data_IF_762864494104
#
_entry.id   IF_762864494104
#
_cell.length_a   1.000
_cell.length_b   1.000
_cell.length_c   1.000
_cell.angle_alpha   90.00
_cell.angle_beta   90.00
_cell.angle_gamma   90.00
#
_symmetry.space_group_name_H-M   'P 1'
#
loop_
_entity.id
_entity.type
_entity.pdbx_description
1 polymer ?
#
# COMPACT_ATOMS: atom_id res chain seq x y z
N UNK A 1 -14.03 31.23 -74.40
CA UNK A 1 -14.63 31.09 -72.69
C UNK A 1 -12.69 30.46 -72.06
N UNK A 2 -12.18 31.06 -71.88
CA UNK A 2 -10.67 30.59 -71.47
C UNK A 2 -10.48 29.92 -69.92
N UNK A 3 -10.78 29.16 -69.53
CA UNK A 3 -10.25 28.23 -68.37
C UNK A 3 -8.86 28.71 -67.85
N UNK A 4 -8.64 29.76 -67.97
CA UNK A 4 -6.96 30.06 -66.73
C UNK A 4 -6.99 28.91 -65.81
N UNK A 5 -5.68 27.94 -66.64
CA UNK A 5 -5.39 26.60 -65.76
C UNK A 5 -4.91 27.35 -64.44
N UNK A 6 -5.06 26.78 -63.50
CA UNK A 6 -4.66 26.98 -62.15
C UNK A 6 -4.00 27.17 -61.31
N UNK A 7 -3.95 25.53 -61.95
CA UNK A 7 -2.79 24.30 -61.63
C UNK A 7 -1.34 24.72 -62.03
N UNK A 8 -1.22 25.37 -63.09
CA UNK A 8 0.58 25.84 -63.30
C UNK A 8 0.95 26.66 -62.71
N UNK A 9 -0.02 27.53 -61.87
CA UNK A 9 0.74 28.89 -61.01
C UNK A 9 0.86 28.53 -59.99
N UNK A 10 0.05 27.25 -58.81
CA UNK A 10 0.59 26.80 -57.88
C UNK A 10 1.74 25.82 -57.86
N UNK A 11 1.95 24.82 -58.54
CA UNK A 11 2.82 23.92 -58.75
C UNK A 11 4.36 24.72 -58.96
N UNK A 12 4.53 26.33 -60.15
CA UNK A 12 5.54 27.22 -60.07
C UNK A 12 5.85 27.83 -58.56
N UNK A 13 4.84 28.43 -57.85
CA UNK A 13 5.02 28.64 -56.40
C UNK A 13 5.42 27.98 -55.00
N UNK A 14 5.36 26.99 -55.35
CA UNK A 14 5.44 25.49 -54.63
C UNK A 14 6.88 25.11 -54.69
N UNK A 15 7.88 25.29 -56.00
CA UNK A 15 9.01 25.26 -56.84
C UNK A 15 10.23 26.10 -56.21
N UNK A 16 9.46 27.26 -56.10
CA UNK A 16 9.80 28.50 -55.63
C UNK A 16 11.17 28.22 -54.27
N UNK A 17 11.97 28.74 -54.15
CA UNK A 17 12.96 28.53 -53.00
C UNK A 17 12.85 29.82 -51.64
N UNK A 18 11.96 30.57 -52.97
CA UNK A 18 11.11 31.89 -51.41
C UNK A 18 10.34 31.57 -51.26
N UNK A 19 9.28 30.82 -51.71
CA UNK A 19 8.15 29.96 -50.88
C UNK A 19 8.20 29.58 -49.84
N UNK A 20 9.20 28.36 -49.94
CA UNK A 20 10.23 27.81 -48.50
C UNK A 20 10.85 29.24 -47.63
N UNK A 21 11.15 29.77 -47.93
CA UNK A 21 11.60 30.91 -46.77
C UNK A 21 10.65 31.73 -45.98
N UNK A 22 9.23 31.82 -46.67
CA UNK A 22 8.11 32.15 -46.05
C UNK A 22 7.22 31.25 -45.08
N UNK A 23 7.39 30.07 -45.52
CA UNK A 23 6.52 28.80 -45.31
C UNK A 23 6.73 28.23 -44.16
N UNK A 24 8.51 28.21 -44.05
CA UNK A 24 9.03 28.21 -42.80
C UNK A 24 9.21 28.68 -41.20
N UNK A 25 8.96 29.90 -41.30
CA UNK A 25 8.74 30.76 -40.30
C UNK A 25 7.53 30.60 -39.81
N UNK A 26 6.14 30.73 -40.74
CA UNK A 26 5.30 30.34 -40.38
C UNK A 26 4.70 29.01 -39.86
N UNK A 27 5.14 27.97 -40.27
CA UNK A 27 5.32 26.41 -39.94
C UNK A 27 5.91 26.66 -38.51
N UNK A 28 7.48 27.27 -38.27
CA UNK A 28 7.53 26.98 -36.70
C UNK A 28 6.80 27.89 -35.84
N UNK A 29 6.40 28.57 -36.04
CA UNK A 29 5.69 29.62 -35.42
C UNK A 29 4.36 28.71 -35.20
N UNK A 30 3.78 28.12 -35.72
CA UNK A 30 2.59 26.97 -35.42
C UNK A 30 3.37 25.64 -34.65
N UNK A 31 4.46 25.17 -34.43
CA UNK A 31 5.13 24.33 -33.76
C UNK A 31 5.21 24.72 -32.23
N UNK A 32 6.07 25.86 -32.34
CA UNK A 32 5.84 26.42 -30.99
C UNK A 32 4.38 26.91 -30.39
N UNK A 33 3.64 27.32 -31.20
CA UNK A 33 2.37 27.86 -30.57
C UNK A 33 1.43 26.25 -29.79
N UNK A 34 1.46 25.21 -30.26
CA UNK A 34 0.88 24.07 -30.32
C UNK A 34 1.99 23.59 -28.99
N UNK A 35 3.49 23.67 -29.19
CA UNK A 35 3.89 22.56 -28.22
C UNK A 35 3.79 23.62 -26.87
N UNK A 36 3.98 25.03 -26.83
CA UNK A 36 3.40 25.90 -25.62
C UNK A 36 1.65 25.17 -25.08
N UNK A 37 0.89 25.37 -25.86
CA UNK A 37 -0.47 24.61 -25.41
C UNK A 37 -0.25 23.32 -24.80
N UNK A 38 0.51 22.39 -25.46
CA UNK A 38 0.74 20.56 -25.52
C UNK A 38 1.23 20.57 -24.11
N UNK A 39 2.27 21.24 -23.59
CA UNK A 39 3.26 21.47 -22.39
C UNK A 39 2.32 21.59 -21.49
N UNK A 40 1.76 23.02 -21.10
CA UNK A 40 0.62 23.30 -20.61
C UNK A 40 -0.77 22.40 -20.13
N UNK A 41 -1.12 21.76 -20.80
CA UNK A 41 -2.58 20.72 -20.58
C UNK A 41 -1.77 19.71 -19.88
N UNK A 42 -0.44 19.09 -20.49
CA UNK A 42 0.31 17.95 -19.93
C UNK A 42 0.34 18.17 -18.11
N UNK A 43 1.26 19.35 -17.71
CA UNK A 43 1.09 19.88 -16.77
C UNK A 43 -0.14 19.93 -15.80
N UNK A 44 -0.77 20.47 -16.29
CA UNK A 44 -2.54 20.43 -15.99
C UNK A 44 -3.08 19.23 -15.30
N UNK A 45 -3.04 18.13 -16.46
CA UNK A 45 -3.08 17.07 -15.98
C UNK A 45 -2.84 16.11 -15.45
N UNK A 46 -1.03 16.32 -15.01
CA UNK A 46 -0.38 15.47 -13.77
C UNK A 46 -0.66 16.68 -12.63
N UNK A 47 -1.19 17.28 -12.27
CA UNK A 47 -1.51 18.06 -10.76
C UNK A 47 -2.87 17.93 -10.93
N UNK A 48 -3.53 17.75 -12.14
CA UNK A 48 -5.03 17.01 -11.45
C UNK A 48 -5.23 15.69 -10.76
N UNK A 49 -4.23 14.81 -11.83
CA UNK A 49 -4.54 13.47 -10.92
C UNK A 49 -3.24 12.92 -9.83
N UNK A 50 -2.80 13.92 -9.37
CA UNK A 50 -1.75 14.11 -8.17
C UNK A 50 -3.30 14.64 -7.02
N UNK A 51 -3.65 15.37 -7.37
CA UNK A 51 -4.87 16.26 -6.59
C UNK A 51 -5.96 15.62 -6.35
N UNK A 52 -6.35 14.39 -7.05
CA UNK A 52 -7.27 13.43 -6.86
C UNK A 52 -6.77 12.45 -6.76
N UNK A 53 -5.73 11.78 -6.44
CA UNK A 53 -5.03 10.45 -5.68
C UNK A 53 -5.12 10.80 -4.29
N UNK A 54 -4.98 12.72 -4.38
CA UNK A 54 -4.39 12.68 -2.59
C UNK A 54 -5.73 12.82 -2.23
N UNK A 55 -7.19 13.44 -3.12
CA UNK A 55 -8.41 13.14 -2.87
C UNK A 55 -8.93 12.13 -2.03
N UNK A 56 -8.57 10.54 -2.87
CA UNK A 56 -8.91 9.29 -3.21
C UNK A 56 -8.00 8.80 -1.56
N UNK A 57 -6.79 9.05 -1.15
CA UNK A 57 -6.38 8.52 -0.18
C UNK A 57 -6.93 9.36 1.50
N UNK A 58 -6.99 10.43 1.31
CA UNK A 58 -7.99 10.99 2.33
C UNK A 58 -9.21 10.87 2.48
N UNK A 59 -9.89 10.12 1.51
CA UNK A 59 -11.41 9.52 1.78
C UNK A 59 -10.95 7.85 2.28
N UNK A 60 -10.14 7.78 1.59
CA UNK A 60 -9.34 6.17 2.15
C UNK A 60 -9.05 5.88 3.80
N UNK A 61 -8.28 7.15 4.35
CA UNK A 61 -8.05 7.22 5.62
C UNK A 61 -9.57 7.86 6.23
N UNK A 62 -9.78 8.48 6.13
CA UNK A 62 -11.26 9.05 6.41
C UNK A 62 -12.23 7.44 7.21
N UNK A 63 -12.27 7.00 5.92
CA UNK A 63 -13.31 5.27 6.15
C UNK A 63 -12.35 4.44 6.78
N UNK A 64 -11.10 4.20 6.50
CA UNK A 64 -10.47 3.41 7.95
C UNK A 64 -10.30 4.08 9.31
N UNK A 65 -10.24 5.47 9.50
CA UNK A 65 -10.42 6.14 10.85
C UNK A 65 -11.98 5.69 11.84
N UNK A 66 -12.80 5.84 10.59
CA UNK A 66 -14.38 5.34 10.92
C UNK A 66 -14.84 4.06 11.10
N UNK A 67 -14.18 2.95 10.50
CA UNK A 67 -14.18 1.59 10.92
C UNK A 67 -13.28 1.58 12.40
N UNK A 68 -12.36 1.82 12.43
CA UNK A 68 -11.63 1.88 13.75
C UNK A 68 -12.07 2.31 15.31
N UNK A 69 -13.09 3.29 14.56
CA UNK A 69 -13.82 3.99 15.83
C UNK A 69 -14.54 2.92 16.25
N UNK A 70 -15.61 2.89 14.95
CA UNK A 70 -16.57 1.80 15.13
C UNK A 70 -16.39 0.20 15.74
N UNK A 71 -15.55 -0.26 15.62
CA UNK A 71 -14.64 -1.36 16.21
C UNK A 71 -14.45 -1.03 17.83
N UNK A 72 -14.19 0.24 18.07
CA UNK A 72 -13.56 0.47 19.56
C UNK A 72 -14.56 1.20 20.10
N UNK A 73 -16.10 1.47 19.64
CA UNK A 73 -17.11 1.74 20.35
C UNK A 73 -17.77 0.37 20.30
N UNK A 74 -17.91 -0.34 19.84
CA UNK A 74 -18.54 -1.34 20.08
C UNK A 74 -17.60 -2.76 21.98
N UNK A 75 -18.50 -2.25 22.61
CA UNK A 75 -17.98 -3.27 24.09
C UNK A 75 -18.06 -4.55 23.84
N UNK A 76 -18.37 -5.49 22.64
CA UNK A 76 -17.98 -6.84 22.98
C UNK A 76 -16.48 -7.12 22.04
N UNK A 77 -15.79 -5.85 21.23
CA UNK A 77 -14.70 -5.58 20.61
C UNK A 77 -13.71 -5.24 21.80
N UNK A 78 -14.21 -4.76 22.72
CA UNK A 78 -12.87 -4.33 23.70
C UNK A 78 -13.10 -5.58 24.71
N UNK A 79 -14.10 -6.26 25.00
CA UNK A 79 -13.72 -7.24 25.72
C UNK A 79 -13.20 -8.31 25.21
N UNK A 80 -13.08 -8.62 23.41
CA UNK A 80 -12.14 -9.48 22.95
C UNK A 80 -10.54 -9.09 23.05
N UNK A 81 -10.66 -7.82 22.92
CA UNK A 81 -9.22 -7.29 23.09
C UNK A 81 -8.44 -7.67 24.74
N UNK A 82 -9.18 -6.84 25.01
CA UNK A 82 -9.18 -7.45 26.81
C UNK A 82 -8.55 -8.78 26.93
N UNK A 83 -9.71 -9.72 26.29
CA UNK A 83 -9.71 -11.06 26.88
C UNK A 83 -7.90 -11.83 25.77
N UNK A 84 -8.17 -11.13 25.02
CA UNK A 84 -6.54 -11.27 24.04
C UNK A 84 -5.14 -10.74 24.86
N UNK A 85 -5.06 -9.90 24.92
CA UNK A 85 -3.80 -9.20 25.51
C UNK A 85 -3.95 -8.48 26.73
N UNK A 86 -4.99 -9.47 27.19
CA UNK A 86 -4.43 -8.87 28.85
C UNK A 86 -5.02 -10.73 29.38
N UNK A 87 -5.31 -11.42 29.11
CA UNK A 87 -5.81 -12.66 29.16
C UNK A 87 -7.03 -12.10 30.23
N UNK A 88 -7.45 -11.71 29.93
CA UNK A 88 -9.00 -11.31 30.96
C UNK A 88 -9.96 -12.44 30.83
N UNK A 89 -10.53 -12.85 32.23
CA UNK A 89 -11.75 -13.91 31.81
C UNK A 89 -12.99 -13.38 32.49
N UNK A 90 -14.02 -13.53 32.68
CA UNK A 90 -15.26 -13.16 33.44
C UNK A 90 -15.16 -14.55 34.74
N UNK A 91 -16.02 -13.29 35.73
CA UNK A 91 -16.24 -14.32 36.55
C UNK A 91 -17.08 -15.28 36.02
N UNK A 92 -16.60 -16.56 36.52
CA UNK A 92 -17.03 -17.71 36.57
C UNK A 92 -16.46 -18.45 35.02
N UNK A 93 -15.58 -18.28 34.24
CA UNK A 93 -14.94 -18.96 33.01
C UNK A 93 -13.32 -19.96 33.59
N UNK A 94 -13.89 -20.94 32.94
CA UNK A 94 -13.04 -22.11 33.24
C UNK A 94 -12.20 -21.80 31.75
N UNK A 95 -10.81 -21.93 32.59
CA UNK A 95 -9.50 -21.67 31.41
C UNK A 95 -8.76 -23.01 31.11
N UNK A 96 -8.82 -23.76 30.07
CA UNK A 96 -8.18 -25.28 30.23
C UNK A 96 -6.78 -24.66 29.12
N UNK A 97 -5.83 -24.98 29.35
CA UNK A 97 -5.16 -25.10 28.85
C UNK A 97 -3.96 -26.43 28.38
N UNK A 98 -4.68 -26.19 27.24
CA UNK A 98 -4.15 -27.69 26.42
C UNK A 98 -2.59 -27.65 25.76
N UNK A 99 -1.59 -28.34 26.82
CA UNK A 99 -0.20 -28.75 26.75
C UNK A 99 -0.36 -29.66 25.38
N UNK A 100 0.50 -29.52 24.02
CA UNK A 100 0.77 -30.70 23.14
C UNK A 100 1.01 -32.13 23.91
N UNK A 101 0.49 -32.82 24.19
CA UNK A 101 0.82 -34.07 23.95
C UNK A 101 2.05 -34.75 24.00
N UNK A 102 2.91 -34.32 24.48
CA UNK A 102 3.84 -35.37 24.36
C UNK A 102 4.04 -36.95 24.45
N UNK A 103 4.06 -37.25 23.09
CA UNK A 103 3.73 -38.66 22.93
C UNK A 103 4.64 -39.53 24.04
N UNK A 104 4.37 -40.33 25.39
CA UNK A 104 5.10 -41.03 25.90
C UNK A 104 4.38 -41.80 26.92
N UNK A 105 3.81 -42.93 27.02
CA UNK A 105 3.44 -43.76 27.99
C UNK A 105 4.80 -43.94 28.19
N UNK A 106 4.68 -43.89 29.79
CA UNK A 106 5.50 -44.82 30.79
C UNK A 106 4.85 -44.50 32.34
N UNK A 107 3.96 -45.56 32.66
CA UNK A 107 4.11 -45.69 34.06
C UNK A 107 5.87 -46.09 34.83
N UNK A 108 5.64 -44.46 35.55
CA UNK A 108 7.12 -44.67 37.11
C UNK A 108 6.72 -44.42 37.81
N UNK A 109 6.17 -45.54 38.70
CA UNK A 109 6.72 -45.39 40.28
C UNK A 109 7.70 -44.88 40.15
N UNK A 110 8.07 -43.70 40.79
CA UNK A 110 8.90 -43.69 41.71
C UNK A 110 8.68 -42.93 43.67
N UNK A 111 8.37 -43.84 44.10
CA UNK A 111 8.84 -43.65 45.57
C UNK A 111 10.20 -43.06 46.10
N UNK A 112 10.27 -42.22 46.82
CA UNK A 112 10.84 -40.66 47.07
C UNK A 112 12.60 -41.43 46.98
N UNK A 113 12.99 -40.13 46.63
CA UNK A 113 14.35 -39.48 47.42
C UNK A 113 15.00 -38.52 47.57
N UNK A 114 14.78 -38.33 49.26
CA UNK A 114 15.34 -37.14 49.36
C UNK A 114 16.53 -36.76 48.91
N UNK A 115 16.61 -35.68 48.03
CA UNK A 115 17.66 -34.84 47.53
C UNK A 115 17.10 -33.89 47.85
N UNK A 116 17.97 -32.97 49.23
CA UNK A 116 17.50 -31.48 49.54
C UNK A 116 18.72 -30.44 48.32
N UNK A 117 18.16 -30.79 46.93
CA UNK A 117 18.77 -29.22 45.99
C UNK A 117 17.72 -28.00 45.76
N UNK A 118 18.62 -27.20 46.44
CA UNK A 118 17.50 -26.03 46.39
C UNK A 118 17.25 -25.36 44.93
N UNK A 119 16.02 -25.52 44.67
CA UNK A 119 14.82 -25.32 43.61
C UNK A 119 15.67 -24.55 42.42
N UNK A 120 16.87 -23.38 42.41
CA UNK A 120 17.18 -22.66 41.46
C UNK A 120 18.21 -23.76 41.01
N UNK A 121 18.66 -24.68 41.34
CA UNK A 121 19.90 -25.34 40.55
C UNK A 121 18.71 -26.28 39.57
N UNK A 122 17.73 -26.55 39.84
CA UNK A 122 16.61 -27.38 39.02
C UNK A 122 16.70 -26.67 38.10
N UNK A 123 16.27 -25.67 38.39
CA UNK A 123 15.88 -24.16 37.01
C UNK A 123 17.28 -24.08 35.93
N UNK A 124 18.28 -24.05 36.71
CA UNK A 124 19.61 -24.24 35.91
C UNK A 124 20.06 -24.72 34.88
N UNK A 125 19.44 -26.41 35.44
CA UNK A 125 19.80 -27.19 34.98
C UNK A 125 18.56 -27.63 33.91
N UNK A 126 17.33 -27.46 34.04
CA UNK A 126 16.42 -27.14 33.06
C UNK A 126 16.40 -26.18 31.47
N UNK A 127 16.72 -25.15 31.88
CA UNK A 127 17.42 -23.94 30.89
C UNK A 127 18.77 -24.31 30.65
N UNK A 128 19.90 -25.19 30.87
CA UNK A 128 21.16 -25.30 30.67
C UNK A 128 21.50 -26.90 31.11
N UNK A 129 20.74 -27.50 29.97
CA UNK A 129 21.14 -29.61 29.72
C UNK A 129 22.61 -29.28 29.71
N UNK A 130 23.71 -30.41 30.24
CA UNK A 130 24.75 -30.75 29.37
C UNK A 130 24.16 -31.70 28.66
N UNK A 131 24.61 -31.56 27.20
CA UNK A 131 25.28 -32.59 26.01
C UNK A 131 25.99 -33.76 27.04
#
# INVERSE_FOLDING_TARGET
MKEKDKSTIYERLLKSKIFFIFLIPIFLALIVGISQQFYYRYQVQIKLNELNAEVANYKKQQEDLAKLIEYYQDISNLENEARVRLNLKKEGEKVVIILPTATSTSENVISGSDENMPNYKQWWYYFFPRD
#
